data_IF_461351217368
#
_entry.id   IF_461351217368
#
_cell.length_a   1.000
_cell.length_b   1.000
_cell.length_c   1.000
_cell.angle_alpha   90.00
_cell.angle_beta   90.00
_cell.angle_gamma   90.00
#
_symmetry.space_group_name_H-M   'P 1'
#
loop_
_entity.id
_entity.type
_entity.pdbx_description
1 polymer ?
#
# COMPACT_ATOMS: atom_id res chain seq x y z
N UNK A 1 -9.19 20.46 -2.81
CA UNK A 1 -8.18 20.67 -2.23
C UNK A 1 -7.20 20.15 -2.43
N UNK A 2 -6.41 20.35 -3.74
CA UNK A 2 -5.63 19.78 -4.68
C UNK A 2 -4.18 19.32 -3.46
N UNK A 3 -3.64 18.29 -3.79
CA UNK A 3 -2.27 17.78 -3.59
C UNK A 3 -1.11 18.94 -3.79
N UNK A 4 -1.51 19.19 -4.41
CA UNK A 4 -0.04 19.97 -4.92
C UNK A 4 -0.13 21.64 -4.14
N UNK A 5 -1.71 22.00 -3.77
CA UNK A 5 -1.66 23.03 -3.02
C UNK A 5 -0.73 22.63 -1.26
N UNK A 6 -1.07 21.21 -1.22
CA UNK A 6 -0.36 21.06 -0.14
C UNK A 6 1.55 21.06 0.01
N UNK A 7 1.89 20.19 -1.15
CA UNK A 7 2.88 20.61 -1.50
C UNK A 7 3.84 21.90 -1.37
N UNK A 8 3.17 22.97 -1.81
CA UNK A 8 3.79 24.27 -1.78
C UNK A 8 3.81 24.42 -0.07
N UNK A 9 2.99 24.75 0.39
CA UNK A 9 2.70 24.28 1.75
C UNK A 9 3.86 24.00 2.86
N UNK A 10 4.04 22.44 2.74
CA UNK A 10 5.17 21.73 2.84
C UNK A 10 6.01 22.44 3.10
N UNK A 11 6.40 23.01 1.23
CA UNK A 11 7.77 23.60 0.78
C UNK A 11 8.25 24.73 1.32
N UNK A 12 7.10 25.60 1.90
CA UNK A 12 7.45 26.93 2.61
C UNK A 12 7.59 26.23 4.17
N UNK A 13 7.22 25.30 4.88
CA UNK A 13 7.49 24.99 6.32
C UNK A 13 8.73 24.38 6.61
N UNK A 14 9.09 23.55 5.30
CA UNK A 14 10.41 23.04 5.09
C UNK A 14 12.02 24.01 5.12
N UNK A 15 11.41 24.92 3.97
CA UNK A 15 12.35 26.12 4.46
C UNK A 15 12.47 27.23 5.40
N UNK A 16 11.39 27.33 6.02
CA UNK A 16 11.02 27.86 6.99
C UNK A 16 11.88 27.77 9.20
N UNK A 17 11.53 26.20 8.30
CA UNK A 17 12.40 25.26 9.63
C UNK A 17 13.10 24.40 9.30
N UNK A 18 14.37 24.54 8.63
CA UNK A 18 15.39 23.19 8.06
C UNK A 18 15.93 22.32 8.93
N UNK A 19 15.54 23.11 10.53
CA UNK A 19 15.95 22.03 11.50
C UNK A 19 15.29 20.85 11.73
N UNK A 20 14.04 21.45 11.40
CA UNK A 20 12.76 20.18 12.19
C UNK A 20 12.70 19.19 10.98
N UNK A 21 13.58 17.91 11.42
CA UNK A 21 12.94 16.89 9.95
C UNK A 21 11.73 16.66 9.75
N UNK A 22 10.60 16.58 10.56
CA UNK A 22 9.12 16.10 10.33
C UNK A 22 9.09 17.06 9.08
N UNK A 23 9.37 18.30 8.46
CA UNK A 23 9.33 19.43 7.21
C UNK A 23 9.23 18.62 6.19
N UNK A 24 10.59 18.21 6.21
CA UNK A 24 10.94 17.92 5.08
C UNK A 24 10.69 15.76 4.71
N UNK A 25 10.28 15.47 6.03
CA UNK A 25 9.43 13.77 5.68
C UNK A 25 8.24 14.06 5.41
N UNK A 26 7.47 14.93 5.42
CA UNK A 26 5.89 15.30 5.10
C UNK A 26 6.28 15.79 3.67
N UNK A 27 7.11 16.90 3.12
CA UNK A 27 8.02 16.99 2.04
C UNK A 27 7.74 15.47 0.75
N UNK A 28 8.29 14.94 1.49
CA UNK A 28 8.75 13.74 0.69
C UNK A 28 7.50 12.80 0.35
N UNK A 29 7.06 12.54 1.36
CA UNK A 29 5.42 11.95 1.47
C UNK A 29 4.75 12.51 0.67
N UNK A 30 4.46 13.69 0.51
CA UNK A 30 3.39 14.12 -0.68
C UNK A 30 3.86 14.06 -1.85
N UNK A 31 5.35 14.88 -1.79
CA UNK A 31 5.81 14.29 -3.47
C UNK A 31 5.72 12.77 -3.79
N UNK A 32 5.77 11.52 -2.96
CA UNK A 32 5.34 10.19 -3.09
C UNK A 32 4.24 10.02 -3.56
N UNK A 33 3.19 10.98 -3.26
CA UNK A 33 1.70 10.58 -3.42
C UNK A 33 1.74 11.33 -5.12
N UNK A 34 1.86 12.26 -4.90
CA UNK A 34 2.05 13.01 -6.25
C UNK A 34 2.62 12.27 -7.27
N UNK A 35 3.58 11.86 -7.22
CA UNK A 35 4.62 10.87 -8.01
C UNK A 35 3.54 9.48 -8.41
N UNK A 36 3.01 9.13 -7.33
CA UNK A 36 2.24 7.69 -7.46
C UNK A 36 1.14 7.94 -8.54
N UNK A 37 -0.14 9.19 -8.70
CA UNK A 37 -0.79 9.95 -9.25
C UNK A 37 -0.72 10.34 -10.74
N UNK A 38 0.51 10.73 -11.02
CA UNK A 38 1.00 11.62 -12.26
C UNK A 38 2.30 10.83 -13.22
N UNK A 39 3.14 9.97 -12.28
CA UNK A 39 4.36 9.55 -12.39
C UNK A 39 5.72 11.03 -13.45
N UNK A 40 4.86 11.80 -12.92
CA UNK A 40 5.66 13.17 -13.65
C UNK A 40 7.48 13.53 -12.88
N UNK A 41 7.50 13.72 -11.68
CA UNK A 41 8.34 13.73 -10.77
C UNK A 41 9.40 12.66 -10.03
N UNK A 42 10.37 12.30 -10.60
CA UNK A 42 11.04 10.85 -9.76
C UNK A 42 11.68 11.37 -8.12
N UNK A 43 11.75 10.71 -7.42
CA UNK A 43 11.58 11.26 -6.01
C UNK A 43 13.41 11.52 -5.96
N UNK A 44 13.68 12.60 -5.39
CA UNK A 44 15.42 12.00 -5.46
C UNK A 44 16.03 10.94 -4.65
N UNK A 45 16.84 10.35 -4.99
CA UNK A 45 17.36 9.36 -4.01
C UNK A 45 17.97 9.36 -2.51
N UNK A 46 18.63 10.57 -2.42
CA UNK A 46 18.63 11.20 -1.29
C UNK A 46 17.85 11.51 -0.15
N UNK A 47 16.80 11.42 -0.56
CA UNK A 47 15.39 12.01 0.04
C UNK A 47 14.98 10.60 0.50
N UNK A 48 14.76 9.62 -0.39
CA UNK A 48 14.55 8.73 0.04
C UNK A 48 15.25 7.70 1.21
N UNK A 49 16.37 8.13 0.67
CA UNK A 49 17.90 7.75 2.05
C UNK A 49 17.23 8.79 3.76
N UNK A 50 17.18 9.38 3.28
CA UNK A 50 16.82 10.43 4.35
C UNK A 50 15.61 10.00 5.01
N UNK A 51 14.16 9.35 4.44
CA UNK A 51 12.87 8.87 5.38
C UNK A 51 13.60 7.57 5.59
N UNK A 52 14.21 6.65 4.74
CA UNK A 52 14.72 5.48 5.24
C UNK A 52 15.76 5.64 6.93
N UNK A 53 16.59 5.84 6.81
CA UNK A 53 17.37 6.57 7.88
C UNK A 53 16.52 6.54 8.94
N UNK A 54 15.70 7.68 8.85
CA UNK A 54 14.45 8.56 9.86
C UNK A 54 14.13 7.34 10.55
N UNK A 55 13.23 6.35 10.01
CA UNK A 55 12.51 5.24 9.83
C UNK A 55 13.60 4.14 10.61
N UNK A 56 14.39 3.80 10.32
CA UNK A 56 15.40 2.92 11.44
C UNK A 56 16.25 3.55 12.18
N UNK A 57 16.03 5.03 12.61
CA UNK A 57 16.48 5.39 13.96
C UNK A 57 15.72 5.69 14.95
N UNK A 58 14.06 5.38 15.00
CA UNK A 58 13.24 5.32 15.90
C UNK A 58 12.68 4.22 15.76
N UNK A 59 13.66 3.84 17.49
CA UNK A 59 13.59 2.25 18.40
C UNK A 59 12.08 2.10 18.40
N UNK A 60 10.46 3.03 19.07
CA UNK A 60 9.40 2.75 18.88
C UNK A 60 8.58 3.20 17.69
N UNK A 61 7.93 2.62 16.87
CA UNK A 61 7.17 3.21 16.01
C UNK A 61 5.91 3.83 16.28
N UNK A 62 5.24 4.94 16.37
CA UNK A 62 4.20 6.06 16.51
C UNK A 62 3.39 5.46 15.18
N UNK A 63 1.84 6.33 15.60
CA UNK A 63 1.19 6.51 13.94
C UNK A 63 2.20 7.71 13.27
N UNK A 64 2.95 8.30 13.24
CA UNK A 64 3.50 9.09 12.40
C UNK A 64 4.50 8.24 11.22
N UNK A 65 5.38 6.80 12.06
CA UNK A 65 6.49 6.36 11.72
C UNK A 65 5.42 4.90 10.83
N UNK A 66 4.51 4.90 11.25
CA UNK A 66 3.28 4.05 10.41
C UNK A 66 2.89 4.79 8.95
N UNK A 67 2.32 5.93 9.46
CA UNK A 67 2.28 6.44 8.39
C UNK A 67 3.04 6.94 7.27
N UNK A 68 4.24 7.81 7.63
CA UNK A 68 5.35 7.84 6.64
C UNK A 68 6.05 5.82 6.00
N UNK A 69 5.62 5.52 6.43
CA UNK A 69 5.89 3.82 6.04
C UNK A 69 4.86 3.12 4.85
N UNK A 70 3.82 3.56 5.09
CA UNK A 70 2.52 3.49 4.22
C UNK A 70 2.43 4.32 3.12
N UNK A 71 2.93 5.29 2.87
CA UNK A 71 3.20 6.05 1.85
C UNK A 71 4.47 5.95 1.74
N UNK A 72 5.42 5.79 1.70
CA UNK A 72 6.33 6.14 1.28
C UNK A 72 7.18 4.32 0.86
N UNK A 73 6.36 3.11 1.42
CA UNK A 73 6.84 1.99 0.93
C UNK A 73 6.75 1.70 -0.89
N UNK A 74 6.18 2.43 -1.77
CA UNK A 74 6.60 2.70 -3.46
C UNK A 74 8.09 3.34 -3.41
N UNK A 75 8.67 4.06 -2.56
CA UNK A 75 9.90 4.21 -3.58
C UNK A 75 11.32 3.80 -2.41
N UNK A 76 10.94 2.84 -1.31
CA UNK A 76 11.85 1.81 -0.87
C UNK A 76 12.61 0.82 -1.92
N UNK A 77 13.33 -0.14 -1.49
CA UNK A 77 13.38 -1.63 -2.10
C UNK A 77 12.79 -2.53 -1.20
N UNK A 78 12.99 -3.79 -2.06
CA UNK A 78 12.34 -4.84 -1.47
C UNK A 78 12.79 -5.10 -0.34
N UNK A 79 14.18 -4.94 -0.12
CA UNK A 79 14.21 -5.40 1.05
C UNK A 79 13.94 -4.36 2.26
N UNK A 80 14.30 -3.21 2.22
CA UNK A 80 13.76 -2.51 3.01
C UNK A 80 12.07 -2.19 3.31
N UNK A 81 11.84 -2.50 2.25
CA UNK A 81 10.18 -2.56 3.14
C UNK A 81 9.80 -4.44 3.55
N UNK A 82 10.74 -5.34 3.33
CA UNK A 82 10.25 -6.44 4.15
C UNK A 82 11.24 -5.94 5.59
N UNK A 83 11.97 -5.38 5.56
CA UNK A 83 12.48 -5.52 7.12
C UNK A 83 11.73 -4.47 8.35
N UNK A 84 11.14 -3.51 7.43
CA UNK A 84 10.11 -2.56 8.32
C UNK A 84 8.63 -3.08 8.14
N UNK A 85 8.51 -4.15 7.52
CA UNK A 85 7.17 -5.00 7.33
C UNK A 85 7.06 -5.89 8.91
N UNK A 86 8.28 -6.61 8.87
CA UNK A 86 8.60 -7.80 9.80
C UNK A 86 8.73 -7.00 11.05
N UNK A 87 9.44 -5.87 11.07
CA UNK A 87 9.42 -4.85 12.69
C UNK A 87 7.85 -4.81 12.85
N UNK A 88 7.03 -3.96 12.40
CA UNK A 88 5.95 -3.90 12.81
C UNK A 88 4.88 -4.93 12.72
N UNK A 89 4.90 -6.24 12.08
CA UNK A 89 4.38 -7.32 12.50
C UNK A 89 4.85 -7.68 14.02
N UNK A 90 5.41 -7.65 13.99
CA UNK A 90 6.33 -8.08 15.96
C UNK A 90 6.14 -7.51 16.69
N UNK A 91 5.42 -5.83 16.59
CA UNK A 91 4.59 -5.11 17.21
C UNK A 91 3.69 -4.94 17.16
N UNK A 92 2.72 -5.60 16.46
CA UNK A 92 1.50 -4.85 16.24
C UNK A 92 0.16 -5.25 17.34
N UNK A 93 0.46 -6.38 17.99
CA UNK A 93 0.02 -6.54 19.60
C UNK A 93 -0.41 -5.35 20.43
N UNK A 94 0.44 -4.26 20.35
CA UNK A 94 0.30 -3.33 20.67
C UNK A 94 -0.14 -2.16 20.48
N UNK A 95 -0.63 -2.21 18.93
CA UNK A 95 -1.44 -1.24 18.11
C UNK A 95 -3.20 -1.72 17.65
N UNK A 96 -2.93 -2.77 18.30
CA UNK A 96 -4.52 -3.78 18.27
C UNK A 96 -5.56 -3.63 19.27
N UNK A 97 -4.88 -3.04 20.68
CA UNK A 97 -5.73 -2.52 21.57
C UNK A 97 -6.58 -0.88 21.24
N UNK A 98 -6.15 -0.20 20.53
CA UNK A 98 -6.75 0.91 19.97
C UNK A 98 -7.31 0.65 19.03
N UNK A 99 -8.62 0.96 19.03
CA UNK A 99 -8.86 0.92 17.69
C UNK A 99 -8.58 2.39 16.44
N UNK A 100 -8.14 3.13 16.94
CA UNK A 100 -7.23 4.16 15.32
C UNK A 100 -6.17 3.34 14.85
N UNK A 101 -5.15 2.87 16.25
CA UNK A 101 -4.24 2.83 15.60
C UNK A 101 -4.71 0.98 14.78
N UNK A 102 -5.53 -0.12 15.31
CA UNK A 102 -6.05 -1.14 14.16
C UNK A 102 -6.73 -0.67 12.77
N UNK A 103 -6.79 0.49 12.39
CA UNK A 103 -7.21 1.06 11.19
C UNK A 103 -6.28 1.53 10.67
N UNK A 104 -5.37 2.31 10.86
CA UNK A 104 -3.92 2.85 10.46
C UNK A 104 -3.06 1.33 10.14
N UNK A 105 -2.94 0.22 11.01
CA UNK A 105 -2.16 -0.87 10.85
C UNK A 105 -2.93 -1.87 9.33
N UNK A 106 -4.23 -1.67 9.12
CA UNK A 106 -5.31 -2.66 8.12
C UNK A 106 -4.97 -1.85 6.62
N UNK A 107 -4.40 0.09 6.72
CA UNK A 107 -4.43 0.48 6.03
C UNK A 107 -3.17 0.68 5.75
N UNK A 108 -2.07 0.19 6.12
CA UNK A 108 -1.14 -0.26 6.35
C UNK A 108 -0.44 -1.43 5.24
N UNK A 109 -1.15 -2.47 5.79
CA UNK A 109 -0.97 -3.87 5.58
C UNK A 109 -1.84 -3.79 4.42
N UNK A 110 -2.89 -3.37 3.64
CA UNK A 110 -3.82 -3.03 2.54
C UNK A 110 -2.45 -2.53 1.14
N UNK A 111 -2.41 -1.19 1.38
CA UNK A 111 -1.48 -0.42 0.76
C UNK A 111 0.31 -1.61 0.59
N UNK A 112 1.25 -1.96 1.87
CA UNK A 112 2.13 -2.81 1.63
C UNK A 112 1.99 -3.99 0.98
N UNK A 113 0.95 -4.98 1.41
CA UNK A 113 0.40 -5.77 0.06
C UNK A 113 0.44 -5.39 -1.27
N UNK A 114 0.06 -4.19 -1.75
CA UNK A 114 -0.28 -3.99 -2.83
C UNK A 114 1.08 -3.55 -3.42
N UNK A 115 1.95 -3.50 -2.98
CA UNK A 115 3.18 -2.98 -3.20
C UNK A 115 4.01 -4.14 -3.96
N UNK A 116 3.79 -5.20 -2.65
CA UNK A 116 3.92 -5.95 -3.06
C UNK A 116 3.84 -6.74 -3.83
N UNK A 117 2.79 -6.91 -4.61
CA UNK A 117 2.06 -8.12 -5.03
C UNK A 117 2.46 -7.59 -6.84
N UNK A 118 2.48 -6.16 -6.98
CA UNK A 118 2.82 -4.75 -7.90
C UNK A 118 4.20 -5.59 -8.70
N UNK A 119 5.21 -5.62 -7.59
CA UNK A 119 6.57 -5.79 -7.65
C UNK A 119 6.98 -7.07 -7.42
N UNK A 120 5.94 -8.23 -7.46
CA UNK A 120 6.00 -9.27 -7.82
C UNK A 120 7.27 -10.08 -6.29
N UNK A 121 7.03 -9.49 -5.30
CA UNK A 121 7.98 -9.72 -3.47
C UNK A 121 6.65 -10.51 -3.21
N UNK A 122 6.28 -12.05 -4.09
CA UNK A 122 5.47 -12.78 -3.53
C UNK A 122 5.23 -13.17 -1.84
N UNK A 123 6.51 -13.66 -1.82
CA UNK A 123 6.98 -14.10 -0.39
C UNK A 123 6.30 -13.40 0.82
N UNK A 124 7.06 -12.21 0.56
CA UNK A 124 6.35 -11.15 1.60
C UNK A 124 4.86 -10.91 1.32
N UNK A 125 4.60 -11.12 0.15
CA UNK A 125 2.61 -10.42 0.30
C UNK A 125 2.14 -11.78 0.74
N UNK A 126 2.57 -12.87 0.44
CA UNK A 126 1.75 -13.98 1.10
C UNK A 126 1.69 -14.30 2.76
N UNK A 127 2.53 -13.55 3.40
CA UNK A 127 3.19 -13.34 5.18
C UNK A 127 2.44 -12.83 5.32
N UNK A 128 1.71 -11.53 4.80
CA UNK A 128 1.42 -10.05 5.22
C UNK A 128 -0.27 -10.28 5.29
N UNK A 129 -0.94 -10.83 4.12
CA UNK A 129 -2.08 -11.96 3.73
C UNK A 129 -2.43 -12.45 4.89
N UNK A 130 -1.42 -13.53 5.00
CA UNK A 130 -1.99 -14.46 6.26
C UNK A 130 -1.58 -13.66 7.66
N UNK A 131 -1.02 -12.74 7.31
CA UNK A 131 -1.21 -12.10 9.16
C UNK A 131 -2.34 -11.31 9.15
N UNK A 132 -2.77 -10.17 8.12
CA UNK A 132 -4.56 -9.51 7.91
C UNK A 132 -5.12 -10.66 8.12
N UNK A 133 -5.30 -12.07 7.83
CA UNK A 133 -6.31 -12.90 7.99
C UNK A 133 -6.91 -13.22 9.26
N UNK A 134 -5.36 -13.24 10.03
CA UNK A 134 -5.38 -13.59 11.73
C UNK A 134 -5.60 -12.58 12.77
N UNK A 135 -6.01 -11.68 12.16
CA UNK A 135 -5.85 -10.30 13.20
C UNK A 135 -7.21 -10.18 13.66
N UNK A 136 -7.46 -9.61 14.78
CA UNK A 136 -9.06 -9.57 15.05
C UNK A 136 -9.58 -8.40 14.61
N UNK A 137 -10.12 -9.31 13.24
CA UNK A 137 -11.19 -8.35 13.14
C UNK A 137 -12.41 -7.85 13.44
N UNK A 138 -12.85 -6.84 14.10
CA UNK A 138 -14.43 -6.81 14.22
C UNK A 138 -15.03 -6.96 13.01
N UNK A 139 -16.41 -7.70 13.42
CA UNK A 139 -17.48 -7.80 12.10
C UNK A 139 -17.86 -6.79 11.52
N UNK A 140 -17.72 -5.43 11.97
CA UNK A 140 -18.37 -3.91 11.70
C UNK A 140 -17.21 -3.77 10.67
N UNK A 141 -15.60 -3.94 10.42
CA UNK A 141 -15.14 -3.57 9.65
C UNK A 141 -14.83 -4.13 8.10
N UNK A 142 -16.28 -4.40 7.33
CA UNK A 142 -16.73 -5.34 5.90
C UNK A 142 -15.76 -4.42 4.60
N UNK A 143 -15.35 -3.20 5.02
CA UNK A 143 -14.58 -2.68 3.80
C UNK A 143 -13.17 -3.04 4.04
N UNK A 144 -12.88 -3.21 4.88
CA UNK A 144 -11.50 -3.98 4.65
C UNK A 144 -11.58 -5.36 4.61
N UNK A 145 -12.10 -5.87 5.30
CA UNK A 145 -12.65 -7.24 4.66
C UNK A 145 -12.20 -7.80 3.89
N UNK A 146 -13.53 -6.64 2.78
CA UNK A 146 -13.48 -6.54 1.41
C UNK A 146 -12.13 -6.36 0.59
N UNK A 147 -11.79 -5.24 1.14
CA UNK A 147 -9.98 -5.04 0.35
C UNK A 147 -9.14 -6.39 0.89
N UNK A 148 -9.20 -6.75 1.82
CA UNK A 148 -7.89 -7.89 1.95
C UNK A 148 -8.56 -9.33 1.36
N UNK A 149 -9.75 -9.28 0.89
CA UNK A 149 -10.25 -10.65 0.17
C UNK A 149 -9.75 -10.48 -1.64
N UNK A 150 -9.52 -9.03 -1.72
CA UNK A 150 -9.21 -8.78 -2.91
C UNK A 150 -8.01 -8.63 -3.41
N UNK A 151 -7.43 -8.31 -2.21
CA UNK A 151 -5.61 -8.35 -2.37
C UNK A 151 -5.72 -9.54 -2.49
N UNK A 152 -5.99 -10.85 -1.54
CA UNK A 152 -5.84 -12.36 -1.94
C UNK A 152 -6.09 -13.24 -3.66
N UNK A 153 -7.18 -12.42 -3.91
CA UNK A 153 -7.77 -12.36 -4.96
C UNK A 153 -6.62 -12.28 -6.04
N UNK A 154 -5.78 -11.29 -6.26
CA UNK A 154 -5.21 -10.58 -7.27
C UNK A 154 -3.65 -11.43 -6.77
N UNK A 155 -3.19 -11.45 -5.53
CA UNK A 155 -1.91 -12.21 -5.58
C UNK A 155 -2.10 -13.81 -5.64
N UNK A 156 -3.36 -14.41 -6.11
CA UNK A 156 -3.31 -15.49 -6.62
C UNK A 156 -3.51 -15.43 -8.46
N UNK A 157 -4.36 -14.44 -8.80
CA UNK A 157 -4.12 -13.99 -9.81
C UNK A 157 -2.43 -14.02 -10.46
N UNK A 158 -1.70 -13.29 -10.03
CA UNK A 158 -0.10 -13.01 -10.41
C UNK A 158 0.65 -13.64 -9.91
N UNK A 159 0.24 -14.73 -9.03
CA UNK A 159 0.95 -16.27 -8.83
C UNK A 159 0.23 -17.30 -9.95
N UNK A 160 -0.02 -17.11 -10.37
CA UNK A 160 -0.67 -17.75 -11.90
C UNK A 160 -1.61 -18.71 -11.52
N UNK A 161 -2.59 -18.51 -10.56
CA UNK A 161 -3.94 -19.23 -10.11
C UNK A 161 -4.66 -18.24 -10.75
N UNK A 162 -5.63 -18.72 -11.86
CA UNK A 162 -6.75 -17.63 -12.75
C UNK A 162 -8.07 -17.49 -12.08
N UNK A 163 -8.34 -18.46 -10.98
CA UNK A 163 -9.31 -18.80 -9.73
C UNK A 163 -9.01 -17.04 -8.82
N UNK A 164 -8.02 -16.69 -8.71
CA UNK A 164 -7.95 -15.10 -7.98
C UNK A 164 -9.25 -14.12 -8.80
N UNK A 165 -9.30 -14.13 -9.86
CA UNK A 165 -10.07 -13.21 -10.66
C UNK A 165 -11.49 -13.31 -10.07
N UNK A 166 -12.00 -14.45 -10.07
CA UNK A 166 -13.42 -14.94 -9.77
C UNK A 166 -13.68 -14.92 -8.72
N UNK A 167 -12.14 -14.68 -7.61
CA UNK A 167 -12.55 -13.93 -5.95
C UNK A 167 -12.46 -12.16 -6.20
N UNK A 168 -11.88 -11.53 -6.82
CA UNK A 168 -11.65 -10.37 -7.16
C UNK A 168 -13.14 -9.59 -7.75
N UNK A 169 -14.06 -10.47 -8.35
CA UNK A 169 -15.08 -10.11 -9.15
C UNK A 169 -16.26 -9.86 -8.20
N UNK A 170 -16.55 -11.12 -7.56
CA UNK A 170 -16.58 -11.55 -5.83
C UNK A 170 -16.74 -10.16 -5.10
N UNK A 171 -15.24 -9.48 -4.83
CA UNK A 171 -15.41 -8.79 -4.13
C UNK A 171 -15.70 -7.39 -4.61
N UNK A 172 -15.84 -7.26 -6.09
CA UNK A 172 -16.26 -5.91 -6.77
C UNK A 172 -17.96 -5.82 -6.83
N UNK A 173 -18.51 -7.06 -6.86
CA UNK A 173 -19.54 -7.17 -6.54
C UNK A 173 -20.54 -7.12 -5.45
N UNK A 174 -19.53 -7.36 -4.43
CA UNK A 174 -19.83 -6.50 -2.97
C UNK A 174 -19.80 -5.03 -2.83
N UNK A 175 -18.93 -4.70 -3.28
CA UNK A 175 -18.68 -3.26 -3.60
C UNK A 175 -20.40 -2.91 -4.24
N UNK A 176 -20.66 -3.57 -5.49
CA UNK A 176 -22.09 -2.80 -6.53
C UNK A 176 -22.89 -2.54 -5.07
N UNK A 177 -23.36 -3.84 -4.60
CA UNK A 177 -24.87 -3.99 -3.76
C UNK A 177 -24.32 -3.26 -2.64
N UNK A 178 -23.42 -2.56 -2.37
CA UNK A 178 -23.37 -1.62 -1.30
C UNK A 178 -23.65 -0.25 -1.80
N UNK A 179 -23.89 -0.07 -2.89
CA UNK A 179 -23.90 1.25 -3.56
C UNK A 179 -22.72 2.18 -3.72
N UNK A 180 -21.36 1.19 -3.67
CA UNK A 180 -19.91 1.96 -3.28
C UNK A 180 -19.16 1.74 -4.83
N UNK A 181 -20.04 2.21 -6.22
CA UNK A 181 -19.65 2.66 -7.27
C UNK A 181 -18.99 2.96 -7.70
N UNK A 182 -18.11 4.29 -7.01
CA UNK A 182 -16.21 4.60 -7.52
C UNK A 182 -16.03 3.28 -6.85
N UNK A 183 -15.57 2.38 -5.86
CA UNK A 183 -14.66 2.01 -5.51
C UNK A 183 -14.76 0.79 -6.49
N UNK A 184 -15.72 0.61 -6.52
CA UNK A 184 -16.18 -1.30 -7.11
C UNK A 184 -15.96 -0.50 -8.96
N UNK A 185 -15.73 0.48 -9.60
CA UNK A 185 -15.74 0.96 -10.83
C UNK A 185 -13.54 0.75 -10.72
N UNK A 186 -13.11 1.24 -10.15
CA UNK A 186 -11.11 0.91 -9.87
C UNK A 186 -11.38 -0.88 -9.95
N UNK A 187 -11.90 -1.52 -8.79
CA UNK A 187 -11.49 -2.74 -9.09
C UNK A 187 -12.02 -3.65 -10.38
N UNK A 188 -13.01 -3.18 -11.21
CA UNK A 188 -13.43 -3.63 -12.83
C UNK A 188 -12.32 -3.13 -13.89
N UNK A 189 -12.28 -2.18 -13.34
CA UNK A 189 -11.02 -1.43 -14.07
C UNK A 189 -9.78 -2.21 -13.97
N UNK A 190 -8.83 -2.32 -13.00
CA UNK A 190 -7.82 -3.01 -12.53
C UNK A 190 -8.05 -4.72 -13.10
N UNK A 191 -9.43 -5.44 -12.96
CA UNK A 191 -9.62 -6.75 -13.46
C UNK A 191 -9.52 -6.62 -15.07
N UNK A 192 -9.77 -5.54 -15.20
CA UNK A 192 -9.92 -5.84 -17.12
C UNK A 192 -8.49 -5.61 -17.36
N UNK A 193 -7.73 -4.52 -16.69
CA UNK A 193 -5.99 -5.08 -17.20
C UNK A 193 -5.36 -5.31 -16.71
N UNK A 194 -6.25 -6.49 -16.26
CA UNK A 194 -5.29 -8.10 -15.97
C UNK A 194 -5.79 -9.20 -16.58
N UNK A 195 -6.77 -9.63 -17.08
CA UNK A 195 -7.40 -9.97 -17.84
C UNK A 195 -6.51 -9.39 -19.67
N UNK A 196 -6.56 -8.39 -19.88
CA UNK A 196 -5.74 -8.13 -21.35
C UNK A 196 -3.74 -8.34 -20.94
N UNK A 197 -3.65 -8.30 -19.81
CA UNK A 197 -2.18 -8.84 -19.63
C UNK A 197 -1.74 -10.53 -19.65
N UNK A 198 -2.83 -10.94 -19.44
CA UNK A 198 -3.23 -12.40 -19.51
C UNK A 198 -2.75 -13.16 -20.67
N UNK A 199 -4.03 -12.48 -21.30
CA UNK A 199 -3.81 -12.76 -23.11
C UNK A 199 -3.24 -12.07 -23.68
N UNK A 200 -2.49 -11.36 -23.62
CA UNK A 200 -1.04 -11.39 -24.03
C UNK A 200 0.10 -12.39 -24.14
N UNK A 201 -0.04 -12.53 -22.67
CA UNK A 201 1.55 -13.41 -22.46
C UNK A 201 0.90 -14.62 -23.06
N UNK A 202 0.11 -15.24 -23.06
CA UNK A 202 -0.75 -16.42 -23.77
C UNK A 202 -0.26 -16.28 -25.44
N UNK A 203 -0.39 -15.22 -25.96
CA UNK A 203 -0.50 -15.19 -27.80
C UNK A 203 1.58 -15.25 -27.58
N UNK A 204 1.84 -14.66 -27.04
CA UNK A 204 3.63 -14.49 -26.99
C UNK A 204 3.95 -15.80 -26.61
N UNK A 205 3.74 -17.27 -25.72
CA UNK A 205 4.42 -18.17 -25.57
C UNK A 205 3.73 -19.28 -26.78
N UNK A 206 2.36 -19.15 -27.40
CA UNK A 206 2.17 -19.56 -28.06
C UNK A 206 2.93 -18.90 -30.06
N UNK A 207 3.66 -18.19 -30.26
CA UNK A 207 4.56 -17.89 -30.91
C UNK A 207 5.88 -18.28 -30.71
N UNK A 208 6.35 -19.13 -30.16
CA UNK A 208 7.47 -19.86 -30.23
C UNK A 208 7.24 -20.98 -30.03
#
# INVERSE_FOLDING_TARGET
MTLKHYLVKCHQLEAAFPSQKFYKLNTIIVRALIYQCNQQEKIAKKDVQFLVDYLFSVDEWGRYELWLFTYGASLMTNSMVETFACEMISRTQFYQEIPENRHLVNQMLFNIINVCIERSHFSLAFKLLNYADNLKQNETDLFMRNAIKYCRGYYLFKTGNLSGLQVMEKCAEVMIFLECHSIAQQMLDRISELKQEASHMQKELTHL
#
